data_IF_083321139657
#
_entry.id   IF_083321139657
#
_cell.length_a   1.000
_cell.length_b   1.000
_cell.length_c   1.000
_cell.angle_alpha   90.00
_cell.angle_beta   90.00
_cell.angle_gamma   90.00
#
_symmetry.space_group_name_H-M   'P 1'
#
loop_
_entity.id
_entity.type
_entity.pdbx_description
1 polymer ?
#
# COMPACT_ATOMS: atom_id res chain seq x y z
N UNK A 1 -12.19 24.20 19.00
CA UNK A 1 -12.74 23.28 19.71
C UNK A 1 -11.68 22.05 20.21
N UNK A 2 -10.99 21.70 21.00
CA UNK A 2 -9.74 20.57 21.08
C UNK A 2 -10.01 19.59 20.58
N UNK A 3 -11.60 18.71 21.03
CA UNK A 3 -11.82 17.15 20.96
C UNK A 3 -11.65 17.36 18.96
N UNK A 4 -11.97 18.40 18.14
CA UNK A 4 -11.71 18.34 16.78
C UNK A 4 -10.29 17.95 16.48
N UNK A 5 -9.39 18.71 16.96
CA UNK A 5 -8.36 18.72 16.80
C UNK A 5 -7.47 17.28 17.05
N UNK A 6 -7.91 16.65 18.39
CA UNK A 6 -7.79 15.31 18.58
C UNK A 6 -8.05 14.13 17.79
N UNK A 7 -9.60 14.31 17.16
CA UNK A 7 -10.29 13.47 16.03
C UNK A 7 -9.24 13.42 14.99
N UNK A 8 -9.12 14.49 14.50
CA UNK A 8 -7.95 14.73 13.11
C UNK A 8 -6.77 14.09 13.44
N UNK A 9 -6.17 14.27 14.54
CA UNK A 9 -4.85 13.70 14.81
C UNK A 9 -5.04 12.04 14.48
N UNK A 10 -6.00 11.65 15.42
CA UNK A 10 -6.84 10.06 15.62
C UNK A 10 -7.16 9.74 14.16
N UNK A 11 -7.53 10.57 13.46
CA UNK A 11 -7.89 10.22 11.62
C UNK A 11 -6.49 9.92 10.87
N UNK A 12 -5.78 10.77 10.80
CA UNK A 12 -4.70 10.87 10.45
C UNK A 12 -3.57 9.66 11.08
N UNK A 13 -3.81 9.18 11.99
CA UNK A 13 -3.02 8.08 12.41
C UNK A 13 -3.74 6.70 12.57
N UNK A 14 -5.01 6.73 11.78
CA UNK A 14 -5.85 5.47 12.18
C UNK A 14 -5.40 4.91 11.29
N UNK A 15 -5.76 3.38 11.13
CA UNK A 15 -5.44 2.48 10.00
C UNK A 15 -6.89 2.72 9.61
N UNK A 16 -6.90 2.38 7.88
CA UNK A 16 -8.53 1.77 7.22
C UNK A 16 -8.86 0.26 8.04
N UNK A 17 -9.69 0.23 7.89
CA UNK A 17 -10.77 -1.24 8.45
C UNK A 17 -10.65 -2.80 8.29
N UNK A 18 -9.49 -2.53 7.08
CA UNK A 18 -8.52 -4.04 6.62
C UNK A 18 -7.72 -4.20 7.11
N UNK A 19 -6.62 -3.12 8.17
CA UNK A 19 -6.03 -3.33 8.73
C UNK A 19 -5.41 -2.98 10.19
N UNK A 20 -5.42 -4.10 10.83
CA UNK A 20 -5.44 -4.12 12.36
C UNK A 20 -4.64 -2.89 13.16
N UNK A 21 -5.28 -1.90 13.88
CA UNK A 21 -4.71 -0.51 14.42
C UNK A 21 -3.55 -1.58 15.69
N UNK A 22 -4.24 -2.57 16.06
CA UNK A 22 -3.18 -3.16 17.05
C UNK A 22 -2.31 -3.68 16.50
N UNK A 23 -1.79 -3.94 15.36
CA UNK A 23 -1.26 -4.94 14.88
C UNK A 23 0.63 -4.49 14.97
N UNK A 24 1.30 -6.07 15.37
CA UNK A 24 2.12 -5.68 15.59
C UNK A 24 3.65 -6.37 14.79
N UNK A 25 3.42 -7.10 13.89
CA UNK A 25 3.81 -7.35 13.23
C UNK A 25 3.18 -7.37 11.43
N UNK A 26 4.25 -7.93 10.29
CA UNK A 26 3.31 -7.51 8.78
C UNK A 26 2.32 -8.85 9.13
N UNK A 27 0.98 -8.50 8.31
CA UNK A 27 -0.20 -9.42 8.27
C UNK A 27 -0.07 -9.91 6.71
N UNK A 28 -0.01 -11.17 6.18
CA UNK A 28 -0.29 -11.39 4.92
C UNK A 28 -1.88 -11.16 4.69
N UNK A 29 -2.13 -10.05 3.67
CA UNK A 29 -3.94 -9.92 3.27
C UNK A 29 -4.06 -10.29 1.97
N UNK A 30 -5.29 -10.55 1.54
CA UNK A 30 -5.55 -11.53 0.08
C UNK A 30 -5.49 -9.86 -0.89
N UNK A 31 -4.88 -9.69 -1.80
CA UNK A 31 -5.37 -9.09 -2.66
C UNK A 31 -5.86 -8.95 -3.58
N UNK A 32 -6.95 -8.27 -3.80
CA UNK A 32 -8.22 -8.59 -4.53
C UNK A 32 -9.47 -8.38 -3.42
N UNK A 33 -9.20 -8.19 -2.57
CA UNK A 33 -10.62 -7.95 -1.41
C UNK A 33 -11.14 -5.96 -1.28
N UNK A 34 -9.70 -5.47 -0.58
CA UNK A 34 -10.07 -4.25 -0.58
C UNK A 34 -9.17 -3.28 -1.72
N UNK A 35 -8.18 -3.88 -2.05
CA UNK A 35 -7.18 -3.36 -3.46
C UNK A 35 -6.37 -4.36 -4.17
N UNK A 36 -6.46 -4.09 -4.92
CA UNK A 36 -5.17 -4.51 -5.85
C UNK A 36 -4.18 -4.19 -5.59
N UNK A 37 -2.92 -4.47 -5.75
CA UNK A 37 -1.40 -4.04 -5.61
C UNK A 37 -0.51 -3.96 -6.76
N UNK A 38 0.22 -3.09 -7.30
CA UNK A 38 1.38 -3.39 -8.30
C UNK A 38 2.40 -3.43 -7.62
N UNK A 39 3.04 -4.30 -8.21
CA UNK A 39 4.79 -4.68 -7.55
C UNK A 39 5.01 -4.34 -8.33
N UNK A 40 6.94 -3.23 -8.18
CA UNK A 40 7.82 -3.21 -9.03
C UNK A 40 9.00 -3.49 -8.18
N UNK A 41 9.71 -3.90 -9.05
CA UNK A 41 11.50 -4.04 -8.45
C UNK A 41 12.01 -2.38 -8.11
N UNK A 42 13.36 -2.38 -7.43
CA UNK A 42 13.80 -1.31 -6.59
C UNK A 42 13.94 -0.56 -7.41
N UNK A 43 14.17 -0.30 -8.65
CA UNK A 43 14.53 0.25 -9.83
C UNK A 43 13.61 1.16 -10.81
N UNK A 44 12.60 0.16 -10.72
CA UNK A 44 11.94 0.62 -11.61
C UNK A 44 10.73 1.39 -10.53
N UNK A 45 10.71 1.04 -9.59
CA UNK A 45 9.34 1.62 -8.30
C UNK A 45 10.42 2.68 -7.93
N UNK A 46 11.35 3.06 -7.89
CA UNK A 46 11.87 4.35 -7.56
C UNK A 46 11.74 5.17 -8.33
N UNK A 47 11.66 4.89 -9.75
CA UNK A 47 11.39 5.82 -10.56
C UNK A 47 10.42 6.09 -10.81
N UNK A 48 9.43 5.54 -10.79
CA UNK A 48 7.83 5.69 -10.83
C UNK A 48 7.49 6.08 -9.46
N UNK A 49 8.02 6.44 -8.19
CA UNK A 49 7.74 6.99 -7.36
C UNK A 49 8.01 8.96 -7.62
N UNK A 50 9.38 8.72 -8.00
CA UNK A 50 9.83 10.11 -8.51
C UNK A 50 8.99 10.65 -9.69
N UNK A 51 8.44 9.67 -10.52
CA UNK A 51 7.26 10.72 -11.77
C UNK A 51 6.07 10.99 -10.96
N UNK A 52 5.45 10.10 -10.45
CA UNK A 52 4.21 10.32 -9.41
C UNK A 52 3.96 11.35 -8.41
N UNK A 53 5.27 11.77 -7.86
CA UNK A 53 5.53 12.59 -7.17
C UNK A 53 4.28 12.62 -5.72
N UNK A 54 3.47 13.36 -5.74
CA UNK A 54 2.48 13.64 -4.43
C UNK A 54 1.20 13.17 -5.14
N UNK A 55 1.50 12.60 -6.83
CA UNK A 55 -0.15 11.84 -6.90
C UNK A 55 -0.30 10.12 -6.34
N UNK A 56 1.20 9.31 -5.64
CA UNK A 56 0.85 8.67 -5.58
C UNK A 56 0.36 8.23 -4.10
N UNK A 57 -0.19 7.38 -3.44
CA UNK A 57 -0.93 6.74 -2.56
C UNK A 57 -0.19 5.98 -1.61
N UNK A 58 -0.73 5.27 -0.84
CA UNK A 58 0.32 4.44 -0.24
C UNK A 58 1.23 3.57 -0.95
N UNK A 59 2.21 3.24 -0.08
CA UNK A 59 3.42 2.59 -0.74
C UNK A 59 4.16 1.69 0.17
N UNK A 60 3.87 0.30 0.00
CA UNK A 60 5.10 -0.78 0.75
C UNK A 60 6.11 -0.88 0.10
N UNK A 61 7.39 -1.25 1.02
CA UNK A 61 8.61 -1.54 0.35
C UNK A 61 8.78 -2.50 1.32
N UNK A 62 9.45 -4.11 0.59
CA UNK A 62 9.73 -4.62 1.35
C UNK A 62 11.07 -4.82 1.63
N UNK A 63 12.13 -5.45 2.20
CA UNK A 63 13.41 -5.53 2.90
C UNK A 63 14.25 -5.74 1.74
N UNK A 64 13.92 -6.11 0.53
CA UNK A 64 14.73 -6.05 -0.61
C UNK A 64 14.53 -5.04 -1.47
N UNK A 65 13.38 -4.04 -1.05
CA UNK A 65 13.34 -2.68 -1.77
C UNK A 65 12.04 -2.83 -2.86
N UNK A 66 11.48 -3.93 -3.13
CA UNK A 66 10.57 -3.83 -4.05
C UNK A 66 8.82 -3.59 -3.49
N UNK A 67 8.76 -2.40 -4.35
CA UNK A 67 7.52 -1.36 -4.06
C UNK A 67 6.86 -1.94 -4.42
N UNK A 68 5.12 -1.63 -4.02
CA UNK A 68 3.86 -2.51 -4.04
C UNK A 68 3.51 -1.10 -3.43
N UNK A 69 2.56 -0.86 -4.70
CA UNK A 69 1.36 0.44 -4.66
C UNK A 69 -0.16 -0.27 -4.44
N UNK A 70 -1.03 0.36 -3.94
CA UNK A 70 -2.24 -0.13 -3.27
C UNK A 70 -3.01 0.53 -4.69
N UNK A 71 -4.40 0.06 -5.18
CA UNK A 71 -4.92 0.44 -5.93
C UNK A 71 -5.95 -0.03 -6.32
N UNK A 72 -6.70 0.63 -6.70
CA UNK A 72 -8.62 0.02 -6.72
C UNK A 72 -8.39 -1.05 -7.08
N UNK A 73 -9.62 -1.99 -6.48
CA UNK A 73 -9.77 -3.56 -7.21
C UNK A 73 -9.90 -3.31 -8.81
N UNK A 74 -9.81 -4.45 -9.50
CA UNK A 74 -9.72 -4.34 -10.87
C UNK A 74 -9.57 -2.99 -11.83
N UNK A 75 -8.53 -2.13 -11.41
CA UNK A 75 -8.48 -0.86 -12.26
C UNK A 75 -6.93 -0.96 -12.89
N UNK A 76 -6.56 -2.06 -12.86
CA UNK A 76 -5.00 -2.52 -13.71
C UNK A 76 -5.19 -3.72 -14.25
N UNK A 77 -6.41 -4.34 -14.55
CA UNK A 77 -6.56 -5.56 -15.06
C UNK A 77 -5.95 -5.40 -16.55
N UNK A 78 -5.81 -4.78 -17.15
CA UNK A 78 -5.18 -4.90 -18.50
C UNK A 78 -4.22 -4.07 -18.49
N UNK A 79 -3.26 -4.07 -17.28
CA UNK A 79 -1.73 -3.81 -17.62
C UNK A 79 -0.87 -4.83 -18.59
N UNK A 80 -0.16 -4.14 -18.81
CA UNK A 80 0.80 -5.64 -19.41
C UNK A 80 2.02 -4.49 -19.61
N UNK A 81 2.74 -4.32 -18.74
CA UNK A 81 4.08 -3.31 -18.12
C UNK A 81 5.01 -4.56 -17.74
N UNK A 82 6.10 -4.50 -18.78
CA UNK A 82 7.28 -5.14 -18.26
C UNK A 82 7.76 -4.87 -17.00
N UNK A 83 8.09 -6.10 -16.24
CA UNK A 83 8.43 -5.61 -14.57
C UNK A 83 7.51 -5.73 -13.67
N UNK A 84 6.55 -5.33 -14.04
CA UNK A 84 5.57 -4.93 -13.28
C UNK A 84 4.40 -5.86 -12.86
N UNK A 85 4.35 -6.54 -12.15
CA UNK A 85 3.03 -7.41 -11.85
C UNK A 85 1.88 -7.34 -10.81
N UNK A 86 0.65 -7.06 -11.04
CA UNK A 86 -0.53 -6.59 -10.62
C UNK A 86 -0.63 -8.14 -9.73
N UNK A 87 -0.94 -8.08 -8.53
CA UNK A 87 -1.39 -9.08 -7.40
C UNK A 87 -2.74 -8.25 -7.27
N UNK A 88 -3.46 -9.60 -7.57
CA UNK A 88 -5.10 -9.67 -7.64
C UNK A 88 -5.66 -10.72 -6.97
N UNK A 89 -6.57 -11.09 -6.92
CA UNK A 89 -7.59 -12.08 -6.91
C UNK A 89 -8.02 -12.65 -8.35
N UNK A 90 -7.61 -13.99 -8.38
CA UNK A 90 -7.99 -14.76 -9.57
C UNK A 90 -8.87 -15.86 -9.59
N UNK A 91 -9.49 -16.41 -9.97
CA UNK A 91 -10.40 -17.23 -10.00
C UNK A 91 -9.82 -18.61 -9.07
N UNK A 92 -8.82 -19.03 -9.38
CA UNK A 92 -8.65 -20.07 -8.99
C UNK A 92 -6.96 -20.26 -7.77
N UNK A 93 -6.56 -18.96 -7.85
CA UNK A 93 -5.87 -18.48 -7.07
C UNK A 93 -5.65 -17.49 -6.16
N UNK A 94 -5.53 -17.24 -4.69
CA UNK A 94 -5.20 -16.17 -3.90
C UNK A 94 -3.82 -16.11 -3.72
N UNK A 95 -3.85 -14.02 -3.64
CA UNK A 95 -2.25 -14.15 -4.11
C UNK A 95 -2.40 -12.97 -2.39
N UNK A 96 -1.45 -12.89 -1.42
CA UNK A 96 -1.57 -12.02 -0.65
C UNK A 96 -0.15 -11.05 -0.48
N UNK A 97 -0.17 -10.28 -0.01
CA UNK A 97 0.62 -9.02 0.12
C UNK A 97 0.68 -9.02 1.59
N UNK A 98 2.22 -9.23 2.46
CA UNK A 98 2.26 -8.51 3.45
C UNK A 98 2.36 -7.61 3.68
N UNK A 99 2.10 -6.58 4.66
CA UNK A 99 1.37 -5.69 4.67
C UNK A 99 2.09 -5.01 6.31
N UNK A 100 2.87 -4.16 7.00
CA UNK A 100 3.80 -4.10 7.67
C UNK A 100 2.16 -3.13 8.66
N UNK A 101 2.36 -3.08 9.79
CA UNK A 101 1.39 -1.98 11.00
C UNK A 101 1.76 -0.70 10.21
N UNK A 102 0.62 -0.20 10.50
CA UNK A 102 0.60 1.29 10.09
C UNK A 102 1.63 2.50 10.29
N UNK A 103 2.17 1.89 11.57
CA UNK A 103 3.57 2.67 12.36
C UNK A 103 5.06 2.46 11.64
N UNK A 104 5.35 1.51 10.94
CA UNK A 104 6.03 1.29 10.40
C UNK A 104 6.63 1.56 9.09
N UNK A 105 6.87 3.44 9.39
CA UNK A 105 7.21 3.78 7.93
C UNK A 105 8.58 3.97 7.60
N UNK A 106 9.91 3.13 8.72
CA UNK A 106 11.02 3.12 8.44
C UNK A 106 11.86 1.88 8.93
N UNK A 107 12.79 1.63 8.20
CA UNK A 107 13.65 0.44 8.39
C UNK A 107 13.83 -0.23 7.36
N UNK A 108 15.03 -1.29 7.74
CA UNK A 108 15.61 -2.30 6.84
C UNK A 108 13.82 -3.23 6.48
N UNK A 109 12.88 -3.65 7.67
CA UNK A 109 12.16 -4.62 7.24
C UNK A 109 11.20 -3.89 6.70
N UNK A 110 10.19 -4.74 6.14
CA UNK A 110 8.98 -4.15 5.49
C UNK A 110 8.48 -3.33 6.14
N UNK A 111 7.82 -2.14 5.63
CA UNK A 111 7.86 -0.76 5.96
C UNK A 111 6.58 0.32 4.97
N UNK A 112 5.91 1.23 5.39
CA UNK A 112 5.09 2.09 4.56
C UNK A 112 6.07 3.07 4.12
N UNK A 113 6.35 2.86 2.63
CA UNK A 113 7.32 4.05 1.84
C UNK A 113 7.03 5.46 1.93
N UNK A 114 5.28 5.06 1.37
CA UNK A 114 4.52 6.53 1.35
C UNK A 114 3.35 5.82 2.41
N UNK A 115 3.40 6.25 3.72
CA UNK A 115 2.11 6.24 4.95
C UNK A 115 0.91 6.25 3.88
N UNK A 116 -0.15 5.77 5.34
CA UNK A 116 -1.63 5.65 4.62
C UNK A 116 -1.91 6.82 5.24
N UNK A 117 -2.48 7.26 4.03
CA UNK A 117 -3.10 8.80 4.61
C UNK A 117 -5.07 8.70 4.68
N UNK A 118 -5.25 9.76 5.30
CA UNK A 118 -6.52 9.49 5.84
C UNK A 118 -7.83 9.62 4.55
N UNK A 119 -7.38 10.09 4.02
CA UNK A 119 -8.26 10.48 3.14
C UNK A 119 -7.83 9.82 1.59
N UNK A 120 -6.70 9.18 0.79
CA UNK A 120 -6.55 8.73 -0.11
C UNK A 120 -5.32 7.82 -0.06
N UNK A 121 -5.32 6.62 -0.02
CA UNK A 121 -4.41 5.69 0.06
C UNK A 121 -4.46 4.85 -1.05
N UNK A 122 -5.17 4.66 -2.04
CA UNK A 122 -5.25 4.37 -3.35
C UNK A 122 -4.39 5.14 -4.46
N UNK A 123 -3.35 4.35 -5.24
CA UNK A 123 -3.23 5.36 -6.31
C UNK A 123 -4.06 5.42 -7.27
N UNK A 124 -4.39 6.62 -8.41
CA UNK A 124 -4.49 6.11 -9.67
C UNK A 124 -3.95 5.30 -10.45
N UNK A 125 -4.65 3.85 -11.44
CA UNK A 125 -3.93 3.35 -11.98
C UNK A 125 -3.71 3.50 -13.60
#
# INVERSE_FOLDING_TARGET
>A
MPENTVARREAATSSPTWLSSTAVDVEALPAGKWWDAVRAPAAIGERALKTLGDQTGAVIQDYRGTLYWLIAVGSATSWHTRGVRVLTELADERTYLGVPPVSWTTGPKAHWRVPLGPDHYLTDA
#
